data_IF_435434977269
#
_entry.id   IF_435434977269
#
_cell.length_a   1.000
_cell.length_b   1.000
_cell.length_c   1.000
_cell.angle_alpha   90.00
_cell.angle_beta   90.00
_cell.angle_gamma   90.00
#
_symmetry.space_group_name_H-M   'P 1'
#
loop_
_entity.id
_entity.type
_entity.pdbx_description
1 polymer ?
#
# COMPACT_ATOMS: atom_id res chain seq x y z
N UNK A 1 -12.93 -9.64 -1.64
CA UNK A 1 -12.43 -8.28 -1.71
C UNK A 1 -12.28 -8.16 -2.96
N UNK A 2 -11.90 -6.52 -3.67
CA UNK A 2 -11.28 -6.72 -4.81
C UNK A 2 -9.99 -5.91 -4.60
N UNK A 3 -9.21 -5.62 -6.00
CA UNK A 3 -7.89 -4.71 -5.77
C UNK A 3 -7.76 -3.20 -5.24
N UNK A 4 -9.10 -3.24 -4.84
CA UNK A 4 -8.84 -1.23 -4.65
C UNK A 4 -8.91 -1.85 -3.44
N UNK A 5 -10.00 -2.65 -2.93
CA UNK A 5 -9.97 -2.55 -1.18
C UNK A 5 -8.67 -3.23 -1.04
N UNK A 6 -8.36 -4.27 -1.12
CA UNK A 6 -6.94 -4.67 -0.67
C UNK A 6 -5.73 -3.76 -0.70
N UNK A 7 -5.33 -2.60 -1.95
CA UNK A 7 -4.83 -1.58 -1.64
C UNK A 7 -4.94 -0.76 -0.22
N UNK A 8 -6.40 -0.28 0.00
CA UNK A 8 -6.73 0.62 0.65
C UNK A 8 -6.20 -0.16 2.25
N UNK A 9 -6.58 -1.67 2.40
CA UNK A 9 -6.30 -2.31 3.45
C UNK A 9 -4.95 -2.28 3.79
N UNK A 10 -4.11 -2.04 2.91
CA UNK A 10 -2.44 -2.96 2.86
C UNK A 10 -2.06 -1.03 3.21
N UNK A 11 -2.87 -0.27 2.59
CA UNK A 11 -2.10 1.48 3.19
C UNK A 11 -2.42 1.81 4.44
N UNK A 12 -3.57 1.10 5.06
CA UNK A 12 -3.99 1.22 6.29
C UNK A 12 -2.85 0.65 7.42
N UNK A 13 -3.16 -0.50 6.91
CA UNK A 13 -1.74 -0.88 7.83
C UNK A 13 -0.19 -0.72 7.76
N UNK A 14 0.29 0.17 6.71
CA UNK A 14 1.40 0.93 6.82
C UNK A 14 0.93 2.22 7.47
N UNK A 15 -0.20 3.00 7.26
CA UNK A 15 -0.03 4.05 8.32
C UNK A 15 -0.18 3.89 9.20
N UNK A 16 -0.55 3.13 10.42
CA UNK A 16 -0.84 2.77 11.85
C UNK A 16 0.62 2.84 12.15
N UNK A 17 1.33 2.18 11.99
CA UNK A 17 2.89 2.66 12.36
C UNK A 17 4.02 3.36 11.16
N UNK A 18 4.32 4.17 11.75
CA UNK A 18 5.16 5.09 11.26
C UNK A 18 6.81 4.50 10.67
N UNK A 19 7.11 3.40 11.27
CA UNK A 19 7.87 2.50 11.13
C UNK A 19 7.75 1.43 10.62
N UNK A 20 6.16 0.97 10.07
CA UNK A 20 5.62 -0.36 9.85
C UNK A 20 6.69 -1.48 8.89
N UNK A 21 7.80 -1.83 9.82
CA UNK A 21 8.26 -3.05 9.21
C UNK A 21 7.23 -4.50 9.02
N UNK A 22 7.92 -5.25 8.13
CA UNK A 22 6.98 -6.41 7.44
C UNK A 22 8.15 -7.22 8.35
N UNK A 23 7.22 -7.96 8.99
CA UNK A 23 7.91 -9.72 9.20
C UNK A 23 7.69 -10.54 9.19
N UNK A 24 7.79 -11.40 9.23
CA UNK A 24 6.83 -13.02 8.51
C UNK A 24 5.87 -13.16 9.05
N UNK A 25 4.88 -12.80 10.15
CA UNK A 25 3.78 -12.54 10.50
C UNK A 25 2.87 -11.85 9.87
N UNK A 26 3.28 -10.43 9.26
CA UNK A 26 2.49 -9.67 8.82
C UNK A 26 2.81 -10.08 7.12
N UNK A 27 3.90 -10.43 6.66
CA UNK A 27 3.81 -11.29 5.31
C UNK A 27 3.00 -12.27 5.01
N UNK A 28 2.52 -12.96 6.14
CA UNK A 28 1.73 -13.97 6.24
C UNK A 28 0.35 -13.14 6.26
N UNK A 29 0.12 -12.50 6.93
CA UNK A 29 -1.40 -11.75 6.96
C UNK A 29 -1.92 -11.24 5.26
N UNK A 30 -0.78 -10.36 4.80
CA UNK A 30 -0.72 -9.89 3.58
C UNK A 30 -1.18 -11.51 2.51
N UNK A 31 -0.35 -12.10 2.47
CA UNK A 31 -0.74 -12.97 2.01
C UNK A 31 -1.77 -14.02 1.69
N UNK A 32 -2.73 -14.27 3.21
CA UNK A 32 -4.01 -14.35 3.39
C UNK A 32 -4.69 -13.95 2.84
N UNK A 33 -4.24 -11.64 2.67
CA UNK A 33 -5.27 -11.04 2.37
C UNK A 33 -5.42 -10.56 1.07
N UNK A 34 -4.64 -12.03 0.41
CA UNK A 34 -3.96 -11.49 -1.27
C UNK A 34 -4.94 -12.73 -2.03
N UNK A 35 -4.97 -14.24 -1.09
CA UNK A 35 -5.78 -15.11 -1.51
C UNK A 35 -7.29 -14.85 -0.87
N UNK A 36 -7.75 -14.73 -0.40
CA UNK A 36 -8.97 -13.22 -0.29
C UNK A 36 -9.75 -12.84 -1.34
N UNK A 37 -8.74 -12.50 -2.37
CA UNK A 37 -9.36 -11.84 -3.49
C UNK A 37 -10.53 -12.69 -4.29
N UNK A 38 -11.09 -12.34 -4.66
CA UNK A 38 -12.82 -12.96 -5.19
C UNK A 38 -12.87 -12.58 -6.54
N UNK A 39 -11.51 -11.57 -7.35
CA UNK A 39 -11.10 -11.17 -8.74
C UNK A 39 -10.19 -11.62 -9.14
N UNK A 40 -9.84 -11.20 -10.12
CA UNK A 40 -8.39 -12.02 -10.63
C UNK A 40 -7.57 -10.66 -9.99
N UNK A 41 -6.57 -11.06 -9.71
CA UNK A 41 -5.25 -10.15 -8.85
C UNK A 41 -4.57 -8.99 -10.13
N UNK A 42 -4.69 -7.77 -10.05
CA UNK A 42 -4.33 -6.92 -10.96
C UNK A 42 -3.04 -6.89 -10.91
N UNK A 43 -2.28 -5.73 -11.42
CA UNK A 43 -0.73 -5.45 -11.94
C UNK A 43 0.09 -6.03 -10.37
N UNK A 44 -0.33 -4.77 -9.53
CA UNK A 44 0.18 -4.92 -8.73
C UNK A 44 -0.07 -5.78 -7.29
N UNK A 45 -1.11 -6.52 -7.01
CA UNK A 45 -1.10 -7.66 -6.39
C UNK A 45 -0.88 -8.89 -6.89
N UNK A 46 -0.84 -8.62 -7.70
CA UNK A 46 -0.17 -10.20 -8.69
C UNK A 46 1.58 -10.00 -8.78
N UNK A 47 2.02 -9.05 -8.48
CA UNK A 47 3.46 -8.61 -8.36
C UNK A 47 3.85 -9.27 -6.43
N UNK A 48 2.99 -8.13 -5.76
CA UNK A 48 2.97 -8.86 -3.97
C UNK A 48 3.04 -9.76 -4.06
N UNK A 49 1.95 -10.45 -4.67
CA UNK A 49 1.90 -12.20 -4.56
C UNK A 49 3.25 -12.86 -4.77
N UNK A 50 3.66 -12.26 -5.77
CA UNK A 50 5.30 -13.31 -6.29
C UNK A 50 6.09 -12.63 -5.39
N UNK A 51 6.38 -11.37 -4.62
CA UNK A 51 7.27 -10.84 -4.02
C UNK A 51 7.17 -11.99 -2.65
N UNK A 52 5.58 -12.31 -1.91
CA UNK A 52 5.41 -13.30 -0.97
C UNK A 52 6.03 -14.55 -0.91
N UNK A 53 5.74 -15.02 -2.34
CA UNK A 53 6.17 -16.17 -2.75
C UNK A 53 7.71 -16.59 -2.36
N UNK A 54 8.40 -15.16 -2.94
CA UNK A 54 9.78 -15.24 -3.04
C UNK A 54 10.80 -15.23 -1.44
N UNK A 55 10.24 -14.54 -1.18
CA UNK A 55 10.75 -14.01 0.20
C UNK A 55 10.36 -15.60 0.76
N UNK A 56 9.36 -16.12 1.16
CA UNK A 56 9.09 -17.29 1.29
C UNK A 56 9.93 -18.51 1.37
N UNK A 57 9.93 -18.71 -0.50
CA UNK A 57 10.81 -19.73 -0.97
C UNK A 57 12.13 -19.45 -0.28
N UNK A 58 13.05 -18.17 0.33
CA UNK A 58 14.10 -18.30 1.17
C UNK A 58 13.85 -18.76 2.86
N UNK A 59 13.08 -18.84 3.16
CA UNK A 59 12.38 -18.85 4.56
C UNK A 59 12.44 -17.84 5.77
N UNK A 60 12.02 -16.63 5.09
CA UNK A 60 11.42 -15.44 5.45
C UNK A 60 13.08 -14.59 6.14
N UNK A 61 14.01 -14.89 5.46
CA UNK A 61 15.28 -13.99 5.45
C UNK A 61 15.48 -12.80 5.85
N UNK A 62 15.36 -11.75 7.17
CA UNK A 62 15.25 -10.56 7.95
C UNK A 62 15.91 -9.61 6.54
N UNK A 63 16.71 -9.70 5.84
CA UNK A 63 17.54 -9.17 5.29
C UNK A 63 16.41 -8.66 3.96
N UNK A 64 16.21 -9.52 2.88
CA UNK A 64 15.36 -9.17 1.97
C UNK A 64 13.90 -8.99 2.29
N UNK A 65 13.18 -8.88 3.70
CA UNK A 65 12.29 -8.30 4.24
C UNK A 65 12.18 -6.81 4.21
N UNK A 66 13.65 -6.26 4.91
CA UNK A 66 14.00 -5.35 5.33
C UNK A 66 14.22 -4.69 3.42
N UNK A 67 15.04 -5.21 2.75
CA UNK A 67 15.29 -4.88 1.15
C UNK A 67 13.42 -4.53 0.47
N UNK A 68 12.65 -5.16 0.70
CA UNK A 68 11.38 -5.34 0.19
C UNK A 68 10.42 -4.57 0.94
N UNK A 69 10.90 -4.39 2.04
CA UNK A 69 9.26 -3.33 2.57
C UNK A 69 9.09 -1.77 2.23
N UNK A 70 10.03 -1.35 1.84
CA UNK A 70 10.59 0.16 1.46
C UNK A 70 10.21 -0.19 -0.42
N UNK A 71 10.55 -0.96 -0.79
CA UNK A 71 9.96 -1.34 -2.12
C UNK A 71 8.19 -1.66 -2.21
N UNK A 72 7.49 -2.31 -1.42
CA UNK A 72 6.42 -2.87 -1.62
C UNK A 72 5.05 -0.98 -0.77
N UNK A 73 5.99 -0.81 0.15
CA UNK A 73 5.58 0.91 0.53
C UNK A 73 5.18 1.75 -0.63
N UNK A 74 6.79 1.83 -1.77
CA UNK A 74 6.55 2.75 -2.78
C UNK A 74 6.01 2.20 -3.38
N UNK A 75 5.88 1.19 -4.02
CA UNK A 75 4.97 0.83 -5.02
C UNK A 75 3.98 0.54 -4.75
N UNK A 76 2.63 0.72 -3.70
CA UNK A 76 1.93 0.69 -3.07
C UNK A 76 1.50 2.51 -3.07
N UNK A 77 2.57 3.42 -2.93
CA UNK A 77 2.10 4.53 -2.97
C UNK A 77 1.54 4.75 -4.45
N UNK A 78 2.39 4.47 -5.45
CA UNK A 78 2.36 4.32 -6.87
C UNK A 78 1.01 4.10 -7.21
N UNK A 79 0.50 2.88 -7.11
CA UNK A 79 -1.00 2.82 -7.21
C UNK A 79 -1.76 4.29 -6.78
N UNK A 80 -1.42 4.32 -5.22
CA UNK A 80 -2.92 5.91 -5.38
C UNK A 80 -2.10 6.58 -6.06
N UNK A 81 -0.70 7.26 -6.27
CA UNK A 81 -0.68 8.18 -6.87
C UNK A 81 -1.70 8.42 -8.82
N UNK A 82 -1.37 7.13 -8.92
CA UNK A 82 -2.42 6.92 -10.27
C UNK A 82 -3.87 6.76 -9.89
N UNK A 83 -4.53 6.57 -9.06
CA UNK A 83 -5.81 6.81 -8.65
C UNK A 83 -6.24 8.09 -8.43
N UNK A 84 -5.38 8.85 -7.76
CA UNK A 84 -4.81 10.34 -7.46
C UNK A 84 -5.33 11.39 -8.73
N UNK A 85 -4.06 10.75 -9.49
CA UNK A 85 -3.85 11.83 -10.96
C UNK A 85 -4.39 11.36 -12.03
N UNK A 86 -5.52 10.65 -12.18
CA UNK A 86 -6.22 11.00 -12.97
C UNK A 86 -7.75 12.16 -13.45
N UNK A 87 -7.45 12.88 -12.44
CA UNK A 87 -8.00 14.25 -12.49
C UNK A 87 -7.37 15.67 -12.05
N UNK A 88 -5.82 15.26 -11.93
CA UNK A 88 -4.93 16.64 -11.79
C UNK A 88 -4.68 17.68 -13.04
N UNK A 89 -5.19 17.26 -14.55
CA UNK A 89 -4.83 17.93 -15.18
C UNK A 89 -5.37 19.72 -14.81
N UNK A 90 -4.36 20.03 -14.41
CA UNK A 90 -4.55 21.86 -14.05
C UNK A 90 -5.26 22.04 -12.84
N UNK A 91 -4.98 21.64 -11.84
CA UNK A 91 -4.99 22.29 -10.23
C UNK A 91 -3.48 22.38 -9.58
N UNK A 92 -2.87 23.72 -9.92
CA UNK A 92 -1.98 24.79 -9.68
C UNK A 92 -1.20 23.90 -8.07
N UNK A 93 0.18 23.53 -7.29
CA UNK A 93 0.31 23.10 -6.10
C UNK A 93 0.16 24.04 -5.15
N UNK A 94 -0.70 25.26 -4.71
CA UNK A 94 -0.91 26.01 -4.43
C UNK A 94 -2.32 25.50 -3.68
N UNK A 95 -3.00 25.10 -4.44
CA UNK A 95 -4.53 24.30 -4.07
C UNK A 95 -4.52 23.26 -2.97
N UNK A 96 -3.62 22.30 -4.01
CA UNK A 96 -3.21 21.17 -2.92
C UNK A 96 -3.10 20.96 -1.21
N UNK A 97 -2.39 22.43 -0.96
CA UNK A 97 -2.66 22.27 0.73
C UNK A 97 -3.45 23.15 1.41
N UNK A 98 -4.80 23.83 0.51
CA UNK A 98 -5.80 24.59 1.20
C UNK A 98 -6.77 23.12 1.61
N UNK A 99 -6.85 22.24 0.89
CA UNK A 99 -7.88 21.05 1.37
C UNK A 99 -7.30 20.44 2.78
N UNK A 100 -5.95 20.47 2.99
CA UNK A 100 -5.45 19.46 4.28
C UNK A 100 -5.34 20.56 5.48
N UNK A 101 -5.11 21.48 5.25
CA UNK A 101 -5.96 22.85 6.15
C UNK A 101 -7.26 23.44 6.75
N UNK A 102 -8.61 23.02 5.62
CA UNK A 102 -9.43 23.58 6.00
C UNK A 102 -10.34 22.90 6.76
N UNK A 103 -9.95 21.34 7.08
CA UNK A 103 -10.42 19.84 8.00
C UNK A 103 -10.12 20.47 9.54
N UNK A 104 -9.74 21.50 9.86
CA UNK A 104 -9.44 21.40 11.24
C UNK A 104 -10.24 23.07 11.84
N UNK A 105 -11.00 23.77 11.43
CA UNK A 105 -11.04 24.89 11.52
C UNK A 105 -13.24 24.86 11.28
N UNK A 106 -13.48 23.75 11.91
CA UNK A 106 -14.54 24.25 12.50
C UNK A 106 -15.52 22.87 13.25
N UNK A 107 -14.71 23.62 14.46
CA UNK A 107 -16.16 23.26 15.69
C UNK A 107 -15.55 24.21 16.75
N UNK A 108 -16.61 25.45 17.38
CA UNK A 108 -16.14 26.07 18.29
C UNK A 108 -15.17 26.83 18.97
#
# INVERSE_FOLDING_TARGET
>A
MDNKGFCYWLQGYFEIEQNAYLNKEKLALIEDQLNALVVDKGKFTRWLSQVCDYIKGLDYPEETINVFTPIIKESLSNVFRHVIDNSYVGIDRKTRHQVHEEGLNDES
#
